data_IF_686925424051
#
_entry.id   IF_686925424051
#
_cell.length_a   1.000
_cell.length_b   1.000
_cell.length_c   1.000
_cell.angle_alpha   90.00
_cell.angle_beta   90.00
_cell.angle_gamma   90.00
#
_symmetry.space_group_name_H-M   'P 1'
#
loop_
_entity.id
_entity.type
_entity.pdbx_description
1 polymer ?
#
# COMPACT_ATOMS: atom_id res chain seq x y z
N UNK A 1 -22.06 -38.69 33.76
CA UNK A 1 -21.03 -39.97 33.96
C UNK A 1 -21.43 -40.60 32.42
N UNK A 2 -20.34 -40.37 31.49
CA UNK A 2 -20.05 -40.78 30.17
C UNK A 2 -18.86 -41.36 30.04
N UNK A 3 -18.29 -41.75 29.87
CA UNK A 3 -16.62 -42.41 30.02
C UNK A 3 -15.49 -42.01 28.79
N UNK A 4 -14.60 -41.69 29.14
CA UNK A 4 -13.57 -41.55 28.64
C UNK A 4 -13.04 -42.43 27.60
N UNK A 5 -12.50 -42.51 26.34
CA UNK A 5 -11.75 -43.27 26.09
C UNK A 5 -10.61 -42.96 25.21
N UNK A 6 -9.48 -43.18 25.94
CA UNK A 6 -7.82 -42.15 24.96
C UNK A 6 -7.13 -43.55 24.63
N UNK A 7 -6.66 -43.12 23.38
CA UNK A 7 -6.07 -43.94 22.80
C UNK A 7 -4.54 -43.51 22.51
N UNK A 8 -4.00 -44.62 22.95
CA UNK A 8 -2.44 -44.26 23.35
C UNK A 8 -1.82 -45.02 21.95
N UNK A 9 -1.14 -43.83 21.54
CA UNK A 9 -0.11 -44.84 20.78
C UNK A 9 1.13 -44.60 20.75
N UNK A 10 1.65 -45.83 21.36
CA UNK A 10 3.27 -45.89 21.69
C UNK A 10 4.35 -46.62 19.90
N UNK A 11 4.95 -45.99 19.81
CA UNK A 11 6.01 -46.14 18.70
C UNK A 11 7.26 -45.06 18.53
N UNK A 12 8.39 -45.14 18.41
CA UNK A 12 9.32 -46.52 18.39
C UNK A 12 10.75 -45.67 18.40
N UNK A 13 11.38 -46.23 18.62
CA UNK A 13 13.18 -45.32 19.05
C UNK A 13 13.61 -45.30 18.08
N UNK A 14 14.80 -44.38 18.13
CA UNK A 14 15.99 -44.48 17.34
C UNK A 14 17.07 -43.72 17.96
N UNK A 15 17.76 -44.69 18.92
CA UNK A 15 19.07 -44.46 19.63
C UNK A 15 20.24 -43.64 17.92
N UNK A 16 20.71 -42.40 18.78
CA UNK A 16 21.77 -42.33 18.12
C UNK A 16 22.85 -42.12 18.46
N UNK A 17 23.94 -43.19 18.34
CA UNK A 17 25.14 -43.43 18.99
C UNK A 17 26.20 -41.66 18.09
N UNK A 18 26.49 -41.12 19.47
CA UNK A 18 27.66 -40.27 19.54
C UNK A 18 28.95 -40.68 19.95
N UNK A 19 29.86 -41.42 19.15
CA UNK A 19 31.21 -42.14 19.61
C UNK A 19 31.75 -41.13 19.12
N UNK A 20 33.42 -40.88 19.97
CA UNK A 20 34.12 -40.91 19.65
C UNK A 20 35.25 -39.83 19.00
N UNK A 21 35.91 -39.41 19.99
CA UNK A 21 37.13 -38.17 20.53
C UNK A 21 37.89 -38.15 18.78
N UNK A 22 38.17 -36.73 19.25
CA UNK A 22 39.66 -36.34 18.90
C UNK A 22 40.25 -35.36 19.28
N UNK A 23 41.34 -35.59 19.99
CA UNK A 23 41.92 -34.29 21.06
C UNK A 23 42.41 -33.40 20.14
N UNK A 24 42.55 -32.52 19.49
CA UNK A 24 43.49 -31.50 18.74
C UNK A 24 43.86 -30.53 19.55
N UNK A 25 45.08 -30.50 20.06
CA UNK A 25 46.06 -29.81 21.00
C UNK A 25 46.12 -28.47 19.97
N UNK A 26 45.40 -27.47 19.61
CA UNK A 26 45.85 -26.23 18.89
C UNK A 26 46.70 -25.40 19.70
N UNK A 27 47.84 -25.58 19.66
CA UNK A 27 48.84 -24.53 20.17
C UNK A 27 49.44 -23.59 19.17
N UNK A 28 48.24 -22.68 18.70
CA UNK A 28 48.49 -21.45 17.77
C UNK A 28 48.26 -20.43 18.85
N UNK A 29 49.92 -19.47 18.98
CA UNK A 29 49.79 -18.64 19.15
C UNK A 29 49.33 -17.09 18.64
N UNK A 30 48.26 -16.40 19.00
CA UNK A 30 47.47 -15.46 18.72
C UNK A 30 48.09 -14.71 19.90
N UNK A 31 49.54 -13.66 18.14
CA UNK A 31 49.25 -12.38 19.00
C UNK A 31 48.72 -11.33 19.12
N UNK A 32 47.76 -11.40 20.17
CA UNK A 32 47.24 -10.33 20.71
C UNK A 32 47.57 -8.91 20.46
N UNK A 33 47.57 -8.37 19.00
CA UNK A 33 47.96 -7.00 18.25
C UNK A 33 46.28 -6.36 18.71
N UNK A 34 45.78 -6.86 19.61
CA UNK A 34 44.62 -6.06 20.24
C UNK A 34 44.89 -4.48 20.26
N UNK A 35 44.39 -3.87 19.51
CA UNK A 35 44.50 -2.21 19.05
C UNK A 35 43.20 -1.75 19.63
N UNK A 36 43.35 -1.36 20.74
CA UNK A 36 42.29 -0.96 21.59
C UNK A 36 41.93 0.49 20.75
N UNK A 37 41.34 0.31 19.26
CA UNK A 37 40.59 1.56 18.63
C UNK A 37 39.53 2.56 19.83
N UNK A 38 40.29 3.34 20.14
CA UNK A 38 39.72 4.38 21.13
C UNK A 38 37.87 4.03 20.89
N UNK A 39 37.61 4.12 21.90
CA UNK A 39 35.69 4.21 21.78
C UNK A 39 35.42 4.92 20.35
N UNK A 40 36.33 6.18 20.86
CA UNK A 40 35.80 7.23 19.53
C UNK A 40 36.09 6.82 18.06
N UNK A 41 37.08 5.87 17.96
CA UNK A 41 37.30 5.55 16.58
C UNK A 41 36.42 4.58 15.97
N UNK A 42 35.29 4.04 16.89
CA UNK A 42 34.14 2.94 16.49
C UNK A 42 33.03 3.78 16.03
N UNK A 43 33.33 4.88 16.37
CA UNK A 43 31.75 6.14 15.89
C UNK A 43 31.46 6.62 14.37
N UNK A 44 32.67 6.11 13.34
CA UNK A 44 32.43 6.52 12.06
C UNK A 44 32.27 4.97 11.43
N UNK A 45 31.78 4.17 11.57
CA UNK A 45 31.13 3.06 10.98
C UNK A 45 29.99 2.90 10.43
N UNK A 46 29.17 2.94 9.24
CA UNK A 46 27.87 3.32 8.69
C UNK A 46 27.50 2.10 9.11
N UNK A 47 26.12 2.17 9.94
CA UNK A 47 25.08 0.98 10.47
C UNK A 47 24.23 -0.07 9.41
N UNK A 48 24.99 0.74 8.22
CA UNK A 48 24.19 -0.23 7.04
C UNK A 48 25.06 -1.57 6.56
N UNK A 49 26.24 -0.75 5.58
CA UNK A 49 26.72 -1.58 5.12
C UNK A 49 28.72 -2.30 6.06
N UNK A 50 28.13 -1.50 7.54
CA UNK A 50 29.47 -1.57 8.01
C UNK A 50 31.25 -1.34 7.91
N UNK A 51 31.03 -0.56 6.94
CA UNK A 51 32.09 0.15 6.51
C UNK A 51 32.53 1.71 6.72
N UNK A 52 33.47 2.23 7.00
CA UNK A 52 33.89 3.59 7.38
C UNK A 52 33.83 4.49 6.11
N UNK A 53 33.80 3.91 4.64
CA UNK A 53 33.95 4.53 3.42
C UNK A 53 32.56 4.10 2.84
N UNK A 54 32.23 4.88 1.61
CA UNK A 54 31.27 4.66 0.66
C UNK A 54 32.41 3.56 -0.58
N UNK A 55 31.63 3.35 -1.79
CA UNK A 55 31.86 2.76 -2.79
C UNK A 55 32.95 4.30 -3.54
N UNK A 56 32.27 5.14 -3.41
CA UNK A 56 32.88 6.42 -4.20
C UNK A 56 34.02 7.07 -2.82
N UNK A 57 34.47 6.62 -1.32
CA UNK A 57 35.02 7.09 -0.65
C UNK A 57 34.72 7.55 0.62
N UNK A 58 33.69 7.94 0.64
CA UNK A 58 32.49 9.39 1.46
C UNK A 58 32.51 8.21 2.68
N UNK A 59 32.84 9.82 3.44
CA UNK A 59 32.50 9.02 5.10
C UNK A 59 30.66 9.21 5.63
N UNK A 60 30.46 8.35 6.41
CA UNK A 60 29.26 8.85 6.93
C UNK A 60 28.81 10.14 7.19
N UNK A 61 27.67 10.43 6.60
CA UNK A 61 27.26 11.95 6.81
C UNK A 61 26.20 12.32 8.01
N UNK A 62 25.17 11.48 8.05
CA UNK A 62 24.03 11.84 8.55
C UNK A 62 24.15 10.13 10.26
N UNK A 63 24.30 11.08 11.14
CA UNK A 63 23.75 10.04 12.34
C UNK A 63 22.58 10.22 13.23
N UNK A 64 21.70 9.29 13.73
CA UNK A 64 21.53 9.63 14.76
C UNK A 64 21.28 9.98 15.93
N UNK A 65 20.53 10.69 16.78
CA UNK A 65 20.81 11.60 18.15
C UNK A 65 21.98 10.61 19.18
N UNK A 66 21.78 9.33 18.83
CA UNK A 66 22.75 8.14 19.77
C UNK A 66 23.71 8.18 18.88
N UNK A 67 23.87 8.79 17.66
CA UNK A 67 25.65 8.85 17.08
C UNK A 67 26.17 7.25 16.31
N UNK A 68 24.53 6.79 15.67
CA UNK A 68 24.66 6.11 14.77
C UNK A 68 24.85 6.54 13.33
N UNK A 69 25.66 6.54 12.65
CA UNK A 69 26.15 6.85 11.19
C UNK A 69 25.99 6.28 10.14
N UNK A 70 25.65 7.16 9.00
CA UNK A 70 25.48 6.45 7.45
C UNK A 70 25.76 7.04 6.78
N UNK A 71 26.14 6.47 5.74
CA UNK A 71 26.38 6.67 3.98
C UNK A 71 25.32 7.39 3.36
N UNK A 72 25.42 8.49 2.59
CA UNK A 72 24.53 9.12 2.29
C UNK A 72 23.43 8.31 0.44
N UNK A 73 24.67 7.18 0.31
CA UNK A 73 23.88 5.85 -0.71
C UNK A 73 22.99 5.15 -0.04
N UNK A 74 23.46 4.62 0.78
CA UNK A 74 23.20 3.46 1.98
C UNK A 74 21.43 3.99 3.06
N UNK A 75 21.61 5.34 3.28
CA UNK A 75 20.73 6.13 3.38
C UNK A 75 19.74 6.28 2.48
N UNK A 76 19.75 6.61 1.08
CA UNK A 76 18.58 6.64 -0.21
C UNK A 76 18.44 5.38 -0.33
N UNK A 77 19.24 4.46 -0.31
CA UNK A 77 18.65 2.80 -0.66
C UNK A 77 17.89 2.66 0.58
N UNK A 78 18.03 2.61 1.97
CA UNK A 78 17.45 2.46 3.32
C UNK A 78 15.96 3.41 3.73
N UNK A 79 15.59 4.59 3.09
CA UNK A 79 14.79 5.48 2.50
C UNK A 79 13.84 5.12 1.56
N UNK A 80 14.07 4.78 0.56
CA UNK A 80 13.11 4.08 -0.81
C UNK A 80 12.72 2.87 -0.71
N UNK A 81 13.58 1.76 0.08
CA UNK A 81 13.00 0.45 0.90
C UNK A 81 11.95 0.60 1.29
N UNK A 82 11.91 1.89 2.55
CA UNK A 82 11.23 1.73 3.76
C UNK A 82 9.74 2.47 2.76
N UNK A 83 9.97 3.82 1.81
CA UNK A 83 9.18 3.90 1.23
C UNK A 83 8.04 2.79 0.23
N UNK A 84 9.00 1.93 -0.16
CA UNK A 84 8.08 1.03 -0.75
C UNK A 84 7.85 -0.05 -0.25
N UNK A 85 7.86 -0.66 1.19
CA UNK A 85 7.36 -1.09 1.71
C UNK A 85 5.80 -0.75 2.54
N UNK A 86 6.27 0.87 2.85
CA UNK A 86 4.63 1.42 3.45
C UNK A 86 3.69 1.56 2.43
N UNK A 87 3.93 1.60 1.14
CA UNK A 87 2.99 1.49 0.29
C UNK A 87 2.68 0.08 -0.51
N UNK A 88 3.22 -1.17 -0.02
CA UNK A 88 2.67 -2.35 0.55
C UNK A 88 1.70 -2.40 1.53
N UNK A 89 1.63 -1.76 2.22
CA UNK A 89 0.69 -1.52 3.48
C UNK A 89 -0.79 -1.16 2.98
N UNK A 90 -1.42 -1.95 3.17
CA UNK A 90 -2.86 -2.11 3.46
C UNK A 90 -3.84 -1.56 4.75
N UNK A 91 -4.84 -1.08 4.36
CA UNK A 91 -5.70 -0.18 5.63
C UNK A 91 -4.57 0.43 6.96
N UNK A 92 -4.12 1.18 6.13
CA UNK A 92 -2.83 2.23 6.89
C UNK A 92 -3.15 2.91 8.20
N UNK A 93 -5.00 3.33 7.95
CA UNK A 93 -5.44 4.31 9.41
C UNK A 93 -5.42 3.50 10.18
N UNK A 94 -6.35 2.62 9.75
CA UNK A 94 -6.53 1.42 10.52
C UNK A 94 -5.67 0.52 11.70
N UNK A 95 -4.85 0.64 10.82
CA UNK A 95 -3.02 0.04 11.58
C UNK A 95 -2.64 0.47 12.55
N UNK A 96 -2.72 1.91 11.82
CA UNK A 96 -2.22 3.44 12.82
C UNK A 96 -2.87 3.90 13.90
N UNK A 97 -3.98 3.64 14.01
CA UNK A 97 -5.13 3.62 15.00
C UNK A 97 -4.96 2.52 16.10
N UNK A 98 -4.81 1.07 15.81
CA UNK A 98 -4.63 0.04 16.86
C UNK A 98 -2.84 0.12 17.23
N UNK A 99 -2.04 0.93 16.36
CA UNK A 99 -0.38 1.06 16.70
C UNK A 99 -0.48 2.22 18.10
N UNK A 100 -1.68 3.40 17.67
CA UNK A 100 -2.06 4.13 18.73
C UNK A 100 -2.33 3.75 20.12
N UNK A 101 -3.24 2.96 20.16
CA UNK A 101 -4.27 2.26 21.47
C UNK A 101 -3.28 1.53 22.02
N UNK A 102 -2.65 0.43 21.39
CA UNK A 102 -1.18 0.18 21.52
C UNK A 102 -0.01 0.82 22.59
N UNK A 103 -0.07 2.09 22.29
CA UNK A 103 1.03 2.43 22.60
C UNK A 103 2.62 2.49 21.37
N UNK A 104 2.47 1.49 20.76
CA UNK A 104 3.57 1.16 19.71
C UNK A 104 4.14 2.19 18.95
N UNK A 105 4.91 3.13 19.07
CA UNK A 105 5.33 4.72 18.74
C UNK A 105 6.35 4.08 17.35
N UNK A 106 6.98 3.18 17.47
CA UNK A 106 7.52 2.53 16.08
C UNK A 106 7.24 2.16 15.26
N UNK A 107 5.82 1.39 15.64
CA UNK A 107 4.97 1.07 14.39
C UNK A 107 4.53 2.10 13.70
N UNK A 108 3.67 3.42 14.30
CA UNK A 108 3.32 4.77 14.72
C UNK A 108 3.98 5.17 13.36
N UNK A 109 5.07 5.44 13.89
CA UNK A 109 6.42 6.60 12.88
C UNK A 109 6.47 5.41 11.35
N UNK A 110 6.77 4.21 11.60
CA UNK A 110 6.44 3.68 10.36
C UNK A 110 5.38 3.62 9.49
N UNK A 111 4.16 4.08 10.02
CA UNK A 111 2.63 4.03 9.22
C UNK A 111 2.75 5.43 8.74
N UNK A 112 3.44 6.21 9.61
CA UNK A 112 3.59 7.63 9.08
C UNK A 112 4.71 8.12 8.24
N UNK A 113 5.06 7.04 7.74
CA UNK A 113 6.29 7.41 6.58
C UNK A 113 7.53 7.99 7.13
N UNK A 114 7.93 8.13 8.99
CA UNK A 114 9.12 8.41 9.19
C UNK A 114 10.30 7.33 9.02
N UNK A 115 11.62 7.87 8.52
CA UNK A 115 12.36 6.90 8.57
C UNK A 115 13.68 7.21 9.78
N UNK A 116 13.62 5.77 10.58
CA UNK A 116 14.35 5.83 11.86
C UNK A 116 15.76 5.47 11.66
N UNK A 117 15.96 5.30 12.86
CA UNK A 117 17.72 4.61 12.48
C UNK A 117 17.82 3.03 12.06
N UNK A 118 18.10 2.09 11.49
CA UNK A 118 17.75 1.05 11.12
C UNK A 118 18.05 0.15 12.59
N UNK A 119 18.94 0.75 13.75
CA UNK A 119 19.13 0.34 14.68
C UNK A 119 18.00 0.39 16.08
N UNK A 120 16.61 1.04 15.50
CA UNK A 120 15.53 0.96 16.50
C UNK A 120 15.24 0.18 16.94
N UNK A 121 14.81 0.38 18.33
CA UNK A 121 14.76 -1.42 18.74
C UNK A 121 15.69 -2.47 19.42
N UNK A 122 17.29 -2.30 18.67
CA UNK A 122 18.00 -3.14 18.60
C UNK A 122 19.14 -2.40 19.56
N UNK A 123 18.98 -1.61 20.19
CA UNK A 123 19.95 -0.78 21.30
C UNK A 123 19.92 0.84 20.73
N UNK A 124 18.87 1.25 19.72
CA UNK A 124 19.04 2.56 19.83
C UNK A 124 17.37 2.79 20.06
N UNK A 125 16.69 3.72 20.72
CA UNK A 125 15.82 4.70 20.66
C UNK A 125 15.88 6.56 20.24
N UNK A 126 16.83 6.62 19.45
CA UNK A 126 16.65 7.86 18.56
C UNK A 126 15.00 7.72 17.79
N UNK A 127 14.94 9.13 18.10
CA UNK A 127 13.42 9.73 17.52
C UNK A 127 13.99 9.51 15.91
N UNK A 128 13.02 9.31 14.63
CA UNK A 128 13.06 9.40 13.40
C UNK A 128 13.99 10.66 13.12
N UNK A 129 14.80 10.44 12.16
CA UNK A 129 15.21 11.73 11.46
C UNK A 129 14.39 12.54 10.62
N UNK A 130 14.61 14.14 10.90
CA UNK A 130 14.11 15.12 10.10
C UNK A 130 13.74 15.18 9.28
N UNK A 131 12.96 15.89 8.59
CA UNK A 131 12.64 15.94 6.92
C UNK A 131 13.67 16.65 6.56
N UNK A 132 13.99 17.78 7.05
CA UNK A 132 15.45 18.50 6.91
C UNK A 132 16.83 17.61 6.17
N UNK A 133 16.76 16.69 7.68
CA UNK A 133 18.42 15.64 7.57
C UNK A 133 17.98 14.94 6.16
N UNK A 134 16.54 14.14 6.15
CA UNK A 134 16.58 13.30 4.70
C UNK A 134 16.76 14.17 3.31
N UNK A 135 16.23 15.27 3.28
CA UNK A 135 16.36 15.97 2.40
C UNK A 135 18.03 16.37 2.10
N UNK A 136 18.45 16.50 3.04
CA UNK A 136 20.15 17.17 2.61
C UNK A 136 21.26 16.03 2.10
N UNK A 137 20.79 14.61 3.19
CA UNK A 137 21.62 13.45 2.81
C UNK A 137 21.06 12.31 1.70
N UNK A 138 19.94 12.48 1.83
CA UNK A 138 19.29 11.19 0.57
C UNK A 138 19.34 11.88 -0.76
N UNK A 139 19.50 10.99 -2.10
CA UNK A 139 19.03 11.46 -3.37
C UNK A 139 17.84 11.90 -3.79
N UNK A 140 17.98 12.86 -4.72
CA UNK A 140 16.71 13.63 -4.75
C UNK A 140 15.49 12.33 -5.17
N UNK A 141 15.98 11.14 -5.77
CA UNK A 141 14.67 10.35 -5.77
C UNK A 141 14.26 9.25 -4.67
N UNK A 142 15.13 8.89 -3.65
CA UNK A 142 14.61 8.92 -2.51
C UNK A 142 14.06 9.52 -1.55
N UNK A 143 14.17 10.77 -1.87
CA UNK A 143 13.72 12.24 -0.93
C UNK A 143 12.23 12.16 -1.55
N UNK A 144 12.29 12.09 -3.16
CA UNK A 144 10.84 11.82 -3.66
C UNK A 144 9.61 10.88 -3.33
N UNK A 145 10.55 9.28 -2.86
CA UNK A 145 9.48 8.53 -2.54
C UNK A 145 9.33 8.52 -1.44
N UNK A 146 10.36 9.06 -0.73
CA UNK A 146 9.97 9.56 0.94
C UNK A 146 8.59 9.91 0.76
N UNK A 147 8.66 11.37 0.40
CA UNK A 147 7.81 12.04 0.33
C UNK A 147 6.00 11.89 0.18
N UNK A 148 6.24 11.11 -1.26
CA UNK A 148 5.31 10.06 -1.38
C UNK A 148 4.61 9.09 -0.03
N UNK A 149 5.40 8.59 0.61
CA UNK A 149 5.08 7.33 1.36
C UNK A 149 4.74 8.45 3.39
N UNK A 150 5.23 9.57 2.97
CA UNK A 150 4.79 10.15 4.17
C UNK A 150 3.16 10.88 3.89
N UNK A 151 2.80 10.66 2.71
CA UNK A 151 1.63 11.06 2.30
C UNK A 151 0.52 10.07 2.28
N UNK A 152 1.29 8.85 2.63
CA UNK A 152 -0.32 8.09 2.78
C UNK A 152 -1.17 8.00 3.71
N UNK A 153 -0.84 7.60 4.98
CA UNK A 153 -1.52 8.02 5.91
C UNK A 153 -2.35 9.01 5.96
N UNK A 154 -2.35 10.44 5.91
CA UNK A 154 -3.40 11.41 5.72
C UNK A 154 -3.92 11.41 4.67
N UNK A 155 -3.71 10.91 3.74
CA UNK A 155 -4.71 10.20 2.47
C UNK A 155 -5.43 9.71 3.15
N UNK A 156 -5.13 8.07 3.58
CA UNK A 156 -6.39 6.94 4.07
C UNK A 156 -7.13 7.85 4.83
N UNK A 157 -6.52 8.43 5.91
CA UNK A 157 -7.50 8.98 7.06
C UNK A 157 -8.49 9.88 6.24
N UNK A 158 -8.04 10.65 5.31
CA UNK A 158 -8.82 11.41 5.03
C UNK A 158 -9.76 10.43 3.87
N UNK A 159 -10.01 10.01 3.74
CA UNK A 159 -10.23 8.75 3.03
C UNK A 159 -11.56 7.80 3.75
N UNK A 160 -10.86 7.44 4.69
CA UNK A 160 -11.91 7.03 5.92
C UNK A 160 -12.72 7.83 6.33
N UNK A 161 -12.65 9.13 6.90
CA UNK A 161 -13.11 10.22 7.45
C UNK A 161 -14.72 10.58 5.94
N UNK A 162 -14.32 10.50 5.12
CA UNK A 162 -15.01 10.77 3.96
C UNK A 162 -16.03 9.52 4.13
N UNK A 163 -15.78 8.36 3.95
CA UNK A 163 -16.52 7.20 3.83
C UNK A 163 -17.61 7.09 5.17
N UNK A 164 -16.72 7.29 6.39
CA UNK A 164 -17.71 7.22 7.43
C UNK A 164 -18.79 8.75 7.20
N UNK A 165 -18.72 9.62 7.46
CA UNK A 165 -19.33 10.25 7.04
C UNK A 165 -20.24 10.25 5.41
N UNK A 166 -20.16 9.78 4.76
CA UNK A 166 -21.21 9.29 3.85
C UNK A 166 -21.96 7.75 4.21
N UNK A 167 -21.41 7.69 5.01
CA UNK A 167 -22.25 6.01 5.75
C UNK A 167 -23.55 6.81 6.83
N UNK A 168 -22.81 7.51 7.62
CA UNK A 168 -24.00 8.56 8.31
C UNK A 168 -24.87 9.25 7.84
N UNK A 169 -24.30 9.75 6.21
CA UNK A 169 -25.17 10.44 5.39
C UNK A 169 -26.32 9.07 4.72
N UNK A 170 -26.27 8.07 4.56
CA UNK A 170 -27.03 6.95 3.89
C UNK A 170 -27.85 6.44 4.86
N UNK A 171 -27.53 6.47 5.93
CA UNK A 171 -28.46 6.54 7.78
C UNK A 171 -29.68 7.35 7.63
N UNK A 172 -29.33 9.07 7.07
CA UNK A 172 -30.18 9.93 6.99
C UNK A 172 -31.21 10.37 5.67
N UNK A 173 -30.72 9.30 4.85
CA UNK A 173 -31.43 9.54 3.80
C UNK A 173 -31.30 8.00 3.26
N UNK A 174 -31.89 7.02 3.49
CA UNK A 174 -32.33 5.23 3.57
C UNK A 174 -32.85 5.14 2.04
N UNK A 175 -33.88 6.12 1.63
CA UNK A 175 -34.48 5.94 0.50
C UNK A 175 -33.37 6.88 -0.44
N UNK A 176 -32.11 7.50 -0.38
CA UNK A 176 -31.25 8.35 -1.39
C UNK A 176 -31.16 7.48 -2.67
N UNK A 177 -31.10 8.49 -3.96
CA UNK A 177 -30.98 8.00 -4.99
C UNK A 177 -30.10 8.68 -5.69
N UNK A 178 -28.83 8.52 -6.63
CA UNK A 178 -28.15 9.27 -7.32
C UNK A 178 -28.41 8.87 -8.86
N UNK A 179 -27.90 10.13 -9.48
CA UNK A 179 -27.79 9.93 -10.99
C UNK A 179 -27.42 9.03 -11.63
N UNK A 180 -27.80 8.36 -12.74
CA UNK A 180 -27.16 7.17 -12.93
C UNK A 180 -26.05 7.23 -14.58
N UNK A 181 -26.07 8.74 -14.71
CA UNK A 181 -24.81 9.39 -16.11
C UNK A 181 -23.86 9.80 -14.61
N UNK A 182 -24.20 10.54 -13.87
CA UNK A 182 -22.95 11.27 -13.36
C UNK A 182 -22.99 11.07 -12.22
N UNK A 183 -23.57 10.16 -10.87
CA UNK A 183 -23.32 9.96 -10.16
C UNK A 183 -24.21 11.01 -8.96
N UNK A 184 -24.38 11.82 -9.16
CA UNK A 184 -25.02 13.24 -8.18
C UNK A 184 -26.08 12.79 -7.15
N UNK A 185 -25.42 12.39 -6.08
CA UNK A 185 -26.40 12.34 -5.20
C UNK A 185 -26.04 12.57 -3.26
N UNK A 186 -26.54 12.45 -2.11
CA UNK A 186 -27.96 11.56 -2.85
C UNK A 186 -29.24 12.88 -3.42
N UNK A 187 -29.99 12.29 -3.67
CA UNK A 187 -31.79 12.78 -4.26
C UNK A 187 -32.95 11.93 -3.59
N UNK A 188 -33.37 12.56 -2.79
CA UNK A 188 -34.55 11.98 -2.12
C UNK A 188 -35.90 12.62 -2.82
N UNK A 189 -36.11 11.34 -3.61
CA UNK A 189 -37.44 11.67 -4.30
C UNK A 189 -38.72 11.53 -3.62
N UNK A 190 -39.75 12.85 -3.26
CA UNK A 190 -40.77 12.22 -2.29
C UNK A 190 -41.88 12.03 -3.21
N UNK A 191 -42.90 10.60 -2.52
CA UNK A 191 -44.00 10.80 -2.67
C UNK A 191 -44.60 9.99 -4.43
N UNK A 192 -43.42 9.72 -5.59
CA UNK A 192 -44.08 9.01 -6.44
C UNK A 192 -42.70 8.06 -7.42
N UNK A 193 -43.29 7.01 -7.94
CA UNK A 193 -42.08 5.96 -8.77
C UNK A 193 -42.22 6.09 -10.28
N UNK A 194 -43.25 6.92 -10.26
CA UNK A 194 -43.74 7.73 -11.96
C UNK A 194 -43.07 8.86 -12.14
N UNK A 195 -41.75 9.06 -12.44
CA UNK A 195 -41.09 10.42 -12.33
C UNK A 195 -41.58 11.26 -13.63
N UNK A 196 -42.07 10.52 -14.54
CA UNK A 196 -42.86 11.04 -16.35
C UNK A 196 -43.87 11.32 -15.92
N UNK A 197 -44.80 11.04 -14.79
CA UNK A 197 -46.23 11.45 -14.30
C UNK A 197 -46.07 12.97 -14.12
N UNK A 198 -45.32 13.52 -13.40
CA UNK A 198 -45.09 14.52 -13.18
C UNK A 198 -43.62 15.51 -13.57
N UNK A 199 -43.22 15.29 -14.63
CA UNK A 199 -41.89 15.67 -15.09
C UNK A 199 -42.83 17.00 -16.20
N UNK A 200 -41.98 18.40 -15.79
CA UNK A 200 -42.65 19.38 -16.71
C UNK A 200 -44.43 19.95 -16.13
N UNK A 201 -44.83 19.33 -15.29
CA UNK A 201 -46.50 19.76 -14.31
C UNK A 201 -46.48 21.35 -14.00
N UNK A 202 -46.76 21.97 -14.49
CA UNK A 202 -46.99 23.45 -14.05
C UNK A 202 -48.04 23.03 -12.59
N UNK A 203 -47.32 23.12 -11.58
CA UNK A 203 -48.67 23.41 -10.21
C UNK A 203 -48.88 24.79 -9.92
N UNK A 204 -50.24 24.98 -9.38
CA UNK A 204 -50.66 26.43 -9.03
C UNK A 204 -50.06 26.98 -7.88
N UNK A 205 -49.79 27.88 -8.11
CA UNK A 205 -48.71 28.79 -7.40
C UNK A 205 -47.30 28.55 -7.37
N UNK A 206 -47.18 27.91 -8.41
CA UNK A 206 -45.48 27.50 -8.94
C UNK A 206 -45.01 28.46 -9.75
N UNK A 207 -43.83 29.23 -9.93
CA UNK A 207 -43.44 29.79 -11.41
C UNK A 207 -42.79 29.29 -12.34
N UNK A 208 -41.87 27.90 -11.77
CA UNK A 208 -41.39 27.00 -12.83
C UNK A 208 -42.10 25.50 -12.46
N UNK A 209 -41.99 24.83 -13.65
CA UNK A 209 -42.74 23.45 -14.40
C UNK A 209 -41.89 22.66 -13.28
N UNK A 210 -42.17 21.08 -12.60
CA UNK A 210 -41.67 20.28 -12.19
C UNK A 210 -40.03 20.03 -13.08
N UNK A 211 -39.71 20.03 -12.23
CA UNK A 211 -37.98 18.96 -13.25
C UNK A 211 -37.19 18.29 -12.49
N UNK A 212 -37.34 16.78 -13.15
CA UNK A 212 -37.45 15.35 -12.46
C UNK A 212 -36.18 14.88 -12.98
N UNK A 213 -34.84 16.10 -13.68
CA UNK A 213 -33.93 15.58 -14.05
C UNK A 213 -33.02 16.18 -13.34
N UNK A 214 -31.64 15.33 -13.52
CA UNK A 214 -30.73 16.03 -12.70
C UNK A 214 -29.97 17.05 -12.25
N UNK A 215 -29.82 17.70 -11.78
CA UNK A 215 -29.62 19.46 -11.95
C UNK A 215 -28.13 19.02 -12.45
N UNK A 216 -27.29 18.58 -11.88
CA UNK A 216 -26.10 18.63 -12.83
C UNK A 216 -25.87 18.63 -14.14
N UNK A 217 -26.48 17.16 -14.83
CA UNK A 217 -26.33 17.10 -16.16
C UNK A 217 -27.64 16.77 -17.15
N UNK A 218 -28.93 17.24 -16.64
CA UNK A 218 -29.99 16.59 -16.86
C UNK A 218 -30.60 15.68 -17.16
N UNK A 219 -29.74 14.39 -16.94
CA UNK A 219 -30.24 13.20 -17.09
C UNK A 219 -31.52 13.04 -16.37
N UNK A 220 -31.92 12.04 -17.23
CA UNK A 220 -33.56 12.31 -16.81
C UNK A 220 -33.86 10.75 -17.01
N UNK A 221 -34.54 9.95 -16.18
CA UNK A 221 -34.85 8.28 -15.49
C UNK A 221 -36.56 8.40 -15.85
N UNK A 222 -37.53 7.77 -16.41
CA UNK A 222 -38.69 8.18 -16.52
C UNK A 222 -39.38 7.34 -14.73
N UNK A 223 -38.67 6.83 -14.60
CA UNK A 223 -39.09 5.85 -12.86
C UNK A 223 -37.71 5.75 -11.93
N UNK A 224 -37.97 6.18 -10.88
CA UNK A 224 -37.48 6.08 -9.75
C UNK A 224 -36.15 5.21 -9.36
N UNK A 225 -36.79 4.07 -9.92
CA UNK A 225 -36.40 2.10 -9.82
C UNK A 225 -34.83 2.42 -10.63
N UNK A 226 -35.21 3.41 -11.67
CA UNK A 226 -34.02 3.94 -12.65
C UNK A 226 -32.87 4.39 -11.98
N UNK A 227 -33.16 5.25 -11.07
CA UNK A 227 -32.12 5.77 -10.33
C UNK A 227 -31.46 4.91 -9.33
N UNK A 228 -29.85 4.64 -9.87
CA UNK A 228 -29.29 3.84 -8.98
C UNK A 228 -29.22 4.32 -7.27
N UNK A 229 -29.37 3.53 -6.44
CA UNK A 229 -28.90 3.57 -4.73
C UNK A 229 -28.04 4.47 -4.58
N UNK A 230 -28.06 5.46 -4.25
CA UNK A 230 -26.91 6.61 -3.75
C UNK A 230 -25.67 5.52 -3.31
N UNK A 231 -24.48 5.59 -3.31
CA UNK A 231 -23.95 4.94 -2.48
C UNK A 231 -22.50 5.83 -2.35
N UNK A 232 -22.23 5.92 -0.94
CA UNK A 232 -21.18 7.14 -0.74
C UNK A 232 -20.05 7.32 -1.01
N UNK A 233 -19.49 6.12 -1.53
CA UNK A 233 -18.18 5.89 -2.19
C UNK A 233 -18.43 6.23 -3.43
N UNK A 234 -19.21 6.70 -4.60
CA UNK A 234 -19.16 6.80 -6.28
C UNK A 234 -19.56 7.97 -6.08
N UNK A 235 -19.16 9.45 -5.34
CA UNK A 235 -18.92 10.53 -5.97
C UNK A 235 -17.37 10.74 -5.44
N UNK A 236 -16.35 9.90 -4.48
CA UNK A 236 -15.19 10.35 -4.11
C UNK A 236 -14.33 10.05 -5.35
N UNK A 237 -14.78 7.94 -5.66
CA UNK A 237 -14.31 7.58 -6.70
C UNK A 237 -14.91 8.35 -7.98
N UNK A 238 -16.08 8.47 -8.29
CA UNK A 238 -16.51 8.88 -9.18
C UNK A 238 -15.28 10.46 -9.78
N UNK A 239 -15.02 11.39 -9.04
CA UNK A 239 -14.51 12.36 -10.01
C UNK A 239 -13.65 12.14 -10.41
N UNK A 240 -12.47 11.23 -9.68
CA UNK A 240 -10.77 10.53 -10.28
C UNK A 240 -11.45 9.54 -11.28
N UNK A 241 -12.39 8.53 -11.76
CA UNK A 241 -12.75 7.40 -12.51
C UNK A 241 -13.33 8.35 -13.67
N UNK A 242 -14.48 9.20 -13.23
CA UNK A 242 -14.69 9.85 -14.42
C UNK A 242 -13.33 10.92 -14.94
N UNK A 243 -12.99 11.76 -14.51
CA UNK A 243 -11.80 12.16 -15.06
C UNK A 243 -11.09 11.81 -15.87
N UNK A 244 -11.11 10.02 -15.22
CA UNK A 244 -9.66 9.49 -16.10
C UNK A 244 -10.53 8.84 -17.51
N UNK A 245 -11.80 8.35 -17.79
CA UNK A 245 -12.60 7.97 -18.64
C UNK A 245 -12.76 9.23 -19.32
N UNK A 246 -13.17 10.14 -19.30
CA UNK A 246 -13.22 11.36 -19.68
C UNK A 246 -12.40 12.06 -20.32
N UNK A 247 -11.23 11.79 -20.18
CA UNK A 247 -9.97 11.74 -20.67
C UNK A 247 -9.19 10.90 -21.72
N UNK A 248 -9.84 9.63 -21.38
CA UNK A 248 -9.40 8.62 -22.45
C UNK A 248 -10.59 9.33 -23.41
N UNK A 249 -11.81 9.27 -23.01
CA UNK A 249 -13.10 9.16 -24.50
C UNK A 249 -12.45 10.59 -25.36
N UNK A 250 -12.40 11.86 -24.36
CA UNK A 250 -11.62 13.12 -25.34
C UNK A 250 -10.54 13.06 -26.45
N UNK A 251 -9.43 11.96 -25.57
CA UNK A 251 -8.50 11.53 -26.18
C UNK A 251 -9.06 10.79 -27.45
N UNK A 252 -9.35 9.29 -27.29
CA UNK A 252 -10.57 8.96 -28.43
C UNK A 252 -11.39 10.51 -29.32
N UNK A 253 -11.67 10.55 -29.16
CA UNK A 253 -12.59 11.63 -30.00
C UNK A 253 -11.69 12.45 -30.76
N UNK A 254 -10.80 13.00 -29.62
CA UNK A 254 -9.46 13.78 -30.26
C UNK A 254 -8.63 13.07 -31.85
N UNK A 255 -8.33 11.60 -31.23
CA UNK A 255 -8.10 10.86 -32.04
C UNK A 255 -8.72 10.34 -33.29
N UNK A 256 -10.55 10.08 -32.87
CA UNK A 256 -11.02 9.91 -34.38
C UNK A 256 -11.21 11.61 -35.10
N UNK A 257 -11.25 12.99 -34.61
CA UNK A 257 -10.84 13.86 -35.46
C UNK A 257 -9.68 13.83 -36.35
N UNK A 258 -8.79 13.45 -35.83
CA UNK A 258 -7.31 13.64 -36.08
C UNK A 258 -7.44 12.98 -37.31
N UNK A 259 -8.10 11.40 -37.14
CA UNK A 259 -8.24 10.24 -38.29
C UNK A 259 -9.10 11.20 -39.16
N UNK A 260 -10.24 11.36 -38.90
CA UNK A 260 -11.17 11.79 -40.11
C UNK A 260 -10.62 13.04 -40.71
N UNK A 261 -9.50 14.26 -40.31
CA UNK A 261 -8.67 15.08 -40.87
C UNK A 261 -7.95 14.44 -41.58
N UNK A 262 -7.22 13.33 -41.25
CA UNK A 262 -6.19 12.49 -42.25
C UNK A 262 -6.40 12.08 -43.35
N UNK A 263 -8.04 11.32 -43.26
CA UNK A 263 -8.49 10.93 -44.34
C UNK A 263 -9.22 11.53 -45.18
N UNK A 264 -9.37 12.96 -44.63
CA UNK A 264 -9.60 14.03 -45.84
C UNK A 264 -8.47 14.24 -46.40
N UNK A 265 -7.56 14.71 -45.72
CA UNK A 265 -5.85 15.49 -46.19
C UNK A 265 -5.32 14.55 -47.12
N UNK A 266 -5.68 13.45 -47.04
CA UNK A 266 -4.33 12.27 -47.56
C UNK A 266 -4.90 10.95 -48.32
N UNK A 267 -5.65 10.84 -49.83
CA UNK A 267 -6.14 9.02 -50.10
C UNK A 267 -4.98 8.14 -49.81
N UNK A 268 -5.03 7.93 -48.25
CA UNK A 268 -4.20 6.31 -48.37
C UNK A 268 -5.03 5.30 -48.61
N UNK A 269 -4.91 4.18 -49.40
CA UNK A 269 -5.46 2.95 -49.31
C UNK A 269 -5.77 2.57 -48.51
N UNK A 270 -7.29 2.02 -48.39
CA UNK A 270 -8.14 0.78 -47.10
C UNK A 270 -7.38 0.03 -46.74
N UNK A 271 -6.48 -0.39 -46.93
CA UNK A 271 -5.55 -1.23 -46.29
C UNK A 271 -4.33 -0.83 -45.48
N UNK A 272 -3.96 0.46 -45.51
CA UNK A 272 -3.24 1.32 -44.78
C UNK A 272 -3.79 1.59 -43.69
N UNK A 273 -4.99 1.51 -43.46
CA UNK A 273 -5.92 1.96 -42.59
C UNK A 273 -6.57 0.68 -41.53
N UNK A 274 -6.51 -0.58 -42.45
CA UNK A 274 -6.99 -1.90 -41.90
C UNK A 274 -5.65 -2.26 -40.79
N UNK A 275 -4.36 -2.33 -41.39
CA UNK A 275 -3.14 -2.79 -40.72
C UNK A 275 -3.16 -1.93 -39.58
N UNK A 276 -3.15 -0.65 -39.08
CA UNK A 276 -3.31 -0.19 -38.09
C UNK A 276 -4.26 -0.43 -37.09
N UNK A 277 -5.86 -0.43 -37.61
CA UNK A 277 -6.12 -1.16 -37.29
C UNK A 277 -6.35 -2.63 -36.23
N UNK A 278 -5.77 -3.34 -36.65
CA UNK A 278 -5.24 -4.80 -36.56
C UNK A 278 -4.25 -4.87 -35.67
N UNK A 279 -3.07 -3.98 -35.86
CA UNK A 279 -2.13 -3.41 -34.78
C UNK A 279 -2.48 -2.65 -33.41
N UNK A 280 -3.58 -1.60 -33.58
CA UNK A 280 -3.75 -1.37 -32.49
C UNK A 280 -4.66 -2.84 -31.72
N UNK A 281 -5.63 -3.50 -32.19
CA UNK A 281 -6.30 -4.44 -31.64
C UNK A 281 -5.34 -5.52 -30.96
N UNK A 282 -3.86 -6.07 -31.51
CA UNK A 282 -2.90 -6.69 -30.83
C UNK A 282 -2.76 -6.21 -29.89
N UNK A 283 -2.03 -5.02 -29.83
CA UNK A 283 -2.02 -4.01 -28.77
C UNK A 283 -2.23 -4.51 -27.43
N UNK A 284 -3.68 -4.21 -27.70
CA UNK A 284 -5.10 -4.27 -26.63
C UNK A 284 -4.95 -5.52 -26.04
N UNK A 285 -5.20 -6.47 -26.77
CA UNK A 285 -4.77 -7.80 -26.44
C UNK A 285 -3.82 -8.55 -25.33
N UNK A 286 -2.59 -7.82 -26.28
CA UNK A 286 -1.30 -7.98 -25.48
C UNK A 286 -1.22 -7.26 -23.82
N UNK A 287 -1.67 -6.14 -23.93
CA UNK A 287 -2.18 -5.91 -22.57
C UNK A 287 -3.42 -6.65 -21.28
N UNK A 288 -4.13 -6.86 -22.08
CA UNK A 288 -5.23 -7.69 -21.81
C UNK A 288 -4.37 -9.05 -20.85
N UNK A 289 -3.55 -9.74 -21.75
CA UNK A 289 -2.73 -10.66 -21.40
C UNK A 289 -1.86 -11.00 -20.34
N UNK A 290 -1.12 -9.34 -20.36
CA UNK A 290 -0.22 -9.60 -19.29
C UNK A 290 -1.15 -9.06 -18.02
N UNK A 291 -2.07 -8.49 -17.96
CA UNK A 291 -3.13 -7.87 -16.97
C UNK A 291 -3.23 -9.57 -16.39
N UNK A 292 -3.85 -10.44 -17.06
CA UNK A 292 -3.89 -12.28 -16.84
C UNK A 292 -3.11 -12.51 -16.21
N UNK A 293 -1.83 -12.23 -16.65
CA UNK A 293 -0.75 -13.30 -16.23
C UNK A 293 -0.24 -12.38 -14.76
N UNK A 294 -0.03 -11.35 -14.63
CA UNK A 294 -0.26 -10.57 -13.07
C UNK A 294 -1.33 -11.02 -12.20
N UNK A 295 -2.86 -11.21 -12.57
CA UNK A 295 -3.55 -11.71 -12.08
C UNK A 295 -3.20 -13.40 -11.47
N UNK A 296 -2.47 -13.78 -12.22
CA UNK A 296 -2.29 -15.45 -12.35
C UNK A 296 -0.87 -15.48 -11.08
N UNK A 297 -0.44 -14.59 -11.01
CA UNK A 297 0.93 -14.63 -10.63
C UNK A 297 0.40 -14.40 -8.85
N UNK A 298 0.24 -13.32 -8.65
CA UNK A 298 -0.70 -12.94 -7.47
C UNK A 298 -1.48 -13.94 -7.10
N UNK A 299 -2.39 -14.67 -7.30
CA UNK A 299 -2.99 -15.73 -6.79
C UNK A 299 -1.79 -17.11 -6.36
N UNK A 300 -1.14 -17.18 -7.42
CA UNK A 300 0.10 -18.26 -6.83
C UNK A 300 0.93 -17.78 -5.77
N UNK A 301 1.14 -16.55 -5.49
CA UNK A 301 1.92 -15.98 -4.13
C UNK A 301 1.24 -15.71 -2.94
N UNK A 302 -0.60 -15.98 -2.96
CA UNK A 302 -1.28 -15.94 -2.06
C UNK A 302 -1.51 -17.46 -1.88
N UNK A 303 -1.56 -18.62 -2.67
CA UNK A 303 -1.67 -19.79 -2.38
C UNK A 303 -0.24 -20.37 -1.65
N UNK A 304 1.05 -20.10 -1.81
CA UNK A 304 2.06 -20.25 -1.82
C UNK A 304 2.02 -19.92 -0.27
N UNK A 305 2.11 -18.71 0.21
CA UNK A 305 1.86 -18.21 1.60
C UNK A 305 0.47 -18.36 2.53
N UNK A 306 -0.19 -19.25 1.97
CA UNK A 306 -1.35 -20.01 2.50
C UNK A 306 -0.43 -21.50 3.00
N UNK A 307 -0.15 -21.87 1.94
CA UNK A 307 0.52 -23.31 2.08
C UNK A 307 1.49 -23.10 3.27
N UNK A 308 2.82 -22.06 3.14
CA UNK A 308 3.55 -22.03 4.36
C UNK A 308 2.85 -21.86 5.22
N UNK A 309 1.71 -21.00 5.65
CA UNK A 309 1.13 -20.81 7.33
C UNK A 309 0.90 -22.09 7.71
N UNK A 310 0.09 -23.33 6.98
CA UNK A 310 -0.40 -24.67 7.06
C UNK A 310 0.64 -25.13 7.98
N UNK A 311 1.89 -24.82 7.29
CA UNK A 311 3.05 -26.34 7.80
C UNK A 311 3.67 -25.60 9.48
N UNK A 312 3.89 -23.83 9.34
CA UNK A 312 3.74 -23.43 10.71
C UNK A 312 2.88 -24.23 11.62
N UNK A 313 3.11 -25.57 11.96
CA UNK A 313 2.68 -26.09 13.23
C UNK A 313 2.64 -25.17 14.54
N UNK A 314 1.68 -24.42 14.80
CA UNK A 314 1.53 -23.92 16.53
C UNK A 314 2.26 -24.67 17.07
N UNK A 315 3.25 -23.35 18.56
CA UNK A 315 4.06 -23.81 19.29
C UNK A 315 3.72 -24.74 20.28
N UNK A 316 4.17 -26.19 20.54
CA UNK A 316 3.25 -26.69 21.17
C UNK A 316 3.08 -26.16 22.87
N UNK A 317 1.68 -25.81 22.81
CA UNK A 317 1.13 -25.06 24.08
C UNK A 317 1.69 -26.17 25.51
N UNK A 318 3.24 -25.57 25.99
CA UNK A 318 3.90 -25.89 26.51
C UNK A 318 5.37 -26.28 26.85
N UNK A 319 5.75 -25.64 25.60
CA UNK A 319 7.35 -25.01 25.08
C UNK A 319 7.51 -23.84 25.79
N UNK A 320 7.86 -23.60 26.78
CA UNK A 320 8.67 -22.27 27.42
C UNK A 320 9.68 -21.63 26.62
N UNK A 321 9.55 -20.46 26.20
CA UNK A 321 10.41 -20.04 25.53
C UNK A 321 12.00 -19.43 26.50
N UNK A 322 12.80 -20.61 26.21
CA UNK A 322 14.03 -20.33 26.73
C UNK A 322 14.85 -19.30 26.10
N UNK A 323 14.81 -18.21 26.44
CA UNK A 323 15.77 -16.85 25.55
C UNK A 323 17.21 -17.58 26.03
N UNK A 324 17.61 -17.44 24.68
CA UNK A 324 18.85 -17.85 24.41
C UNK A 324 19.77 -17.16 24.61
N UNK A 325 19.97 -16.01 25.29
CA UNK A 325 20.86 -14.85 25.69
C UNK A 325 21.47 -14.55 27.27
N UNK A 326 21.72 -15.90 27.65
CA UNK A 326 22.58 -15.85 28.76
C UNK A 326 23.94 -15.09 29.00
N UNK A 327 24.25 -14.08 28.95
CA UNK A 327 25.17 -12.88 29.00
C UNK A 327 25.67 -13.08 30.43
N UNK A 328 27.17 -13.54 30.56
CA UNK A 328 27.87 -13.57 31.92
C UNK A 328 27.99 -11.84 32.53
N UNK A 329 27.28 -11.89 33.69
CA UNK A 329 27.42 -10.23 34.64
C UNK A 329 28.80 -10.75 34.66
N UNK A 330 29.40 -9.74 33.97
CA UNK A 330 30.77 -8.93 34.93
C UNK A 330 30.75 -8.50 36.64
N UNK A 331 31.73 -9.20 37.02
CA UNK A 331 32.02 -8.88 38.64
C UNK A 331 33.02 -7.59 38.40
#
# INVERSE_FOLDING_TARGET
>A
MASVEAEAVCGGGAEAVCGGGAEAVCSGGAEGVGSKRSREEAALLCVICLEEKDEDGRLPVLACAEGHAMHASCLSAYVSTKAVELQGVSYIAAKADTASVSGDAAALDALAGACCCPLRGYGCSAEAFSDRDIAQHASEGAFSAYLEGKTLLPIARKVEKVLAEGSELALLVPNGRMCGRCSYGPVELEACNDLLAHHGERRPGSSAPVNNACPQCGWFAPSIEMWPRWVPTATAAGEAHWAELHATEDEVTAAERRARRRRRAGGRSSEQNADALADFRAAVDERRERRQQMIRLMHRIELACAAAARTRSPPRAGERWTPLFGLPSPL
#
